data_IF_972444641153
#
_entry.id   IF_972444641153
#
_cell.length_a   1.000
_cell.length_b   1.000
_cell.length_c   1.000
_cell.angle_alpha   90.00
_cell.angle_beta   90.00
_cell.angle_gamma   90.00
#
_symmetry.space_group_name_H-M   'P 1'
#
loop_
_entity.id
_entity.type
_entity.pdbx_description
1 polymer ?
#
# COMPACT_ATOMS: atom_id res chain seq x y z
N UNK A 1 15.46 4.95 28.98
CA UNK A 1 16.70 4.57 27.52
C UNK A 1 15.82 3.21 26.45
N UNK A 2 15.47 3.92 25.37
CA UNK A 2 15.35 2.44 24.71
C UNK A 2 16.20 1.53 24.31
N UNK A 3 16.73 0.80 24.68
CA UNK A 3 17.23 -0.46 24.16
C UNK A 3 17.11 -1.14 23.13
N UNK A 4 17.26 -0.50 21.58
CA UNK A 4 16.92 -1.05 20.14
C UNK A 4 17.90 -2.62 20.61
N UNK A 5 16.71 -3.80 20.65
CA UNK A 5 17.80 -5.18 20.00
C UNK A 5 17.75 -5.03 18.49
N UNK A 6 18.85 -5.40 18.02
CA UNK A 6 19.22 -4.68 16.50
C UNK A 6 19.69 -6.23 16.35
N UNK A 7 19.33 -7.18 15.67
CA UNK A 7 19.37 -8.24 15.14
C UNK A 7 19.86 -8.80 13.18
N UNK A 8 21.15 -8.84 13.02
CA UNK A 8 21.61 -9.90 11.72
C UNK A 8 21.01 -10.67 11.65
N UNK A 9 20.03 -10.45 10.16
CA UNK A 9 19.61 -11.70 9.23
C UNK A 9 20.06 -11.88 7.67
N UNK A 10 19.95 -13.40 7.59
CA UNK A 10 20.28 -13.09 5.82
C UNK A 10 19.15 -13.19 5.06
N UNK A 11 18.80 -12.59 4.24
CA UNK A 11 17.49 -12.60 3.32
C UNK A 11 17.62 -13.75 2.12
N UNK A 12 16.42 -14.70 2.62
CA UNK A 12 16.07 -16.05 2.16
C UNK A 12 15.82 -15.37 0.11
N UNK A 13 16.16 -14.05 -0.13
CA UNK A 13 15.87 -13.77 -1.60
C UNK A 13 16.79 -13.28 -2.25
N UNK A 14 17.66 -12.65 -1.59
CA UNK A 14 18.67 -11.58 -2.31
C UNK A 14 19.55 -12.19 -1.62
N UNK A 15 19.85 -13.01 -0.79
CA UNK A 15 21.20 -13.39 0.30
C UNK A 15 21.52 -12.35 0.79
N UNK A 16 20.95 -10.91 1.01
CA UNK A 16 21.65 -9.86 1.45
C UNK A 16 21.67 -9.63 3.19
N UNK A 17 22.60 -9.67 3.89
CA UNK A 17 22.57 -8.82 5.41
C UNK A 17 21.84 -7.62 5.77
N UNK A 18 21.05 -8.15 6.63
CA UNK A 18 20.21 -6.93 6.96
C UNK A 18 20.13 -6.55 9.02
N UNK A 19 19.55 -5.55 8.99
CA UNK A 19 19.47 -5.11 10.31
C UNK A 19 18.14 -5.35 10.64
N UNK A 20 17.60 -6.40 11.24
CA UNK A 20 16.23 -6.15 12.08
C UNK A 20 16.15 -5.90 13.49
N UNK A 21 14.88 -5.02 14.18
CA UNK A 21 14.72 -4.88 15.27
C UNK A 21 13.44 -6.10 16.02
N UNK A 22 13.65 -7.24 15.31
CA UNK A 22 12.54 -8.39 15.49
C UNK A 22 13.53 -9.82 15.30
N UNK A 23 12.98 -10.97 16.78
CA UNK A 23 13.50 -12.32 16.43
C UNK A 23 12.69 -13.12 15.29
N UNK A 24 13.43 -13.47 14.27
CA UNK A 24 13.38 -14.32 13.07
C UNK A 24 13.17 -15.12 13.96
N UNK A 25 11.27 -15.95 13.62
CA UNK A 25 10.68 -17.23 13.95
C UNK A 25 11.52 -18.45 13.32
N UNK A 26 11.51 -19.08 13.42
CA UNK A 26 11.97 -20.27 12.99
C UNK A 26 10.95 -21.34 12.11
N UNK A 27 11.01 -21.40 10.72
CA UNK A 27 10.26 -21.43 9.71
C UNK A 27 9.28 -21.01 9.23
N UNK A 28 9.69 -19.36 9.43
CA UNK A 28 9.66 -18.26 7.97
C UNK A 28 10.80 -17.54 7.45
N UNK A 29 11.04 -17.47 6.54
CA UNK A 29 11.20 -16.60 5.66
C UNK A 29 11.69 -15.40 6.07
N UNK A 30 13.26 -15.27 5.59
CA UNK A 30 13.25 -13.49 6.43
C UNK A 30 13.62 -12.55 5.02
N UNK A 31 12.96 -11.50 5.01
CA UNK A 31 13.23 -10.71 4.01
C UNK A 31 13.90 -9.32 4.63
N UNK A 32 14.62 -8.87 3.78
CA UNK A 32 15.00 -7.59 3.61
C UNK A 32 13.82 -6.53 3.32
N UNK A 33 13.89 -5.11 4.13
CA UNK A 33 12.68 -4.38 3.44
C UNK A 33 12.64 -4.14 1.91
N UNK A 34 13.63 -4.23 1.01
CA UNK A 34 13.28 -4.15 -0.24
C UNK A 34 12.54 -5.33 -0.97
N UNK A 35 12.85 -6.51 -0.49
CA UNK A 35 12.02 -8.21 -0.79
C UNK A 35 11.03 -8.20 0.09
N UNK A 36 10.80 -7.47 0.96
CA UNK A 36 9.42 -7.86 1.57
C UNK A 36 8.40 -6.42 1.05
N UNK A 37 9.08 -5.53 0.99
CA UNK A 37 7.99 -4.49 0.12
C UNK A 37 7.29 -4.86 -1.82
N UNK A 38 8.15 -5.87 -2.13
CA UNK A 38 7.96 -6.43 -3.03
C UNK A 38 6.95 -7.78 -2.88
N UNK A 39 6.81 -8.44 -1.75
CA UNK A 39 6.43 -9.29 -1.39
C UNK A 39 4.95 -8.93 -0.86
N UNK A 40 5.00 -8.05 -0.35
CA UNK A 40 3.86 -7.46 0.12
C UNK A 40 2.78 -6.72 -1.17
N UNK A 41 3.02 -6.43 -2.06
CA UNK A 41 2.54 -6.24 -3.24
C UNK A 41 0.94 -6.48 -3.51
N UNK A 42 -0.01 -7.23 -2.25
CA UNK A 42 -1.47 -7.23 -2.32
C UNK A 42 -2.13 -5.55 -1.46
N UNK A 43 -1.58 -4.79 -2.09
CA UNK A 43 -2.33 -3.40 -2.41
C UNK A 43 -3.15 -3.88 -3.68
N UNK A 44 -4.04 -4.12 -3.12
CA UNK A 44 -5.16 -4.20 -3.89
C UNK A 44 -5.81 -2.38 -4.45
N UNK A 45 -4.79 -2.11 -5.25
CA UNK A 45 -5.64 -1.23 -6.53
C UNK A 45 -6.18 -0.20 -6.33
N UNK A 46 -6.07 0.16 -5.31
CA UNK A 46 -7.27 1.60 -4.66
C UNK A 46 -6.56 2.82 -5.64
N UNK A 47 -5.38 2.76 -6.69
CA UNK A 47 -5.22 3.98 -7.22
C UNK A 47 -5.82 3.90 -8.48
N UNK A 48 -6.54 2.59 -9.03
CA UNK A 48 -7.79 2.75 -10.23
C UNK A 48 -8.43 3.26 -9.73
N UNK A 49 -9.16 3.64 -8.51
CA UNK A 49 -10.02 4.75 -8.31
C UNK A 49 -9.99 6.23 -8.99
N UNK A 50 -8.73 6.81 -9.47
CA UNK A 50 -8.50 8.14 -10.09
C UNK A 50 -8.48 8.43 -11.59
N UNK A 51 -7.99 6.86 -12.42
CA UNK A 51 -7.72 6.61 -13.85
C UNK A 51 -9.13 6.22 -14.34
N UNK A 52 -10.34 4.90 -13.80
CA UNK A 52 -11.30 5.32 -14.43
C UNK A 52 -12.71 6.04 -13.71
N UNK A 53 -12.29 7.12 -13.55
CA UNK A 53 -13.62 7.70 -13.51
C UNK A 53 -13.19 8.74 -15.48
N UNK A 54 -13.85 7.35 -16.09
CA UNK A 54 -13.95 8.06 -17.86
C UNK A 54 -13.92 9.31 -18.29
N UNK A 55 -13.22 10.13 -19.14
CA UNK A 55 -13.69 11.72 -19.16
C UNK A 55 -15.07 11.27 -19.95
N UNK A 56 -16.16 11.85 -19.23
CA UNK A 56 -17.95 12.38 -19.64
C UNK A 56 -17.79 12.98 -21.00
N UNK A 57 -18.30 12.48 -21.88
CA UNK A 57 -18.67 12.79 -23.03
C UNK A 57 -19.28 14.20 -22.91
N UNK A 58 -18.81 15.59 -23.56
CA UNK A 58 -19.18 17.36 -23.20
C UNK A 58 -20.90 17.48 -22.96
N UNK A 59 -21.48 16.12 -23.09
CA UNK A 59 -23.34 16.18 -23.30
C UNK A 59 -23.99 16.46 -21.73
N UNK A 60 -23.44 15.58 -20.90
CA UNK A 60 -24.29 15.79 -19.05
C UNK A 60 -23.76 16.13 -18.27
N UNK A 61 -23.84 17.72 -18.64
CA UNK A 61 -23.54 18.67 -17.60
C UNK A 61 -24.81 18.97 -16.78
N UNK A 62 -25.30 18.03 -15.84
CA UNK A 62 -26.79 18.32 -15.20
C UNK A 62 -27.04 17.51 -14.19
N UNK A 63 -26.39 16.38 -13.67
CA UNK A 63 -26.40 15.27 -12.70
C UNK A 63 -26.45 16.02 -11.14
N UNK A 64 -26.28 17.61 -10.92
CA UNK A 64 -26.31 18.29 -9.79
C UNK A 64 -27.72 18.88 -9.59
N UNK A 65 -28.48 19.49 -10.84
CA UNK A 65 -29.70 20.28 -10.24
C UNK A 65 -30.94 20.03 -10.65
N UNK A 66 -30.82 19.15 -9.70
CA UNK A 66 -32.10 18.78 -8.97
C UNK A 66 -32.31 18.43 -7.50
N UNK A 67 -31.21 19.09 -6.60
CA UNK A 67 -31.56 19.41 -5.60
C UNK A 67 -32.81 20.94 -5.60
N UNK A 68 -34.15 20.49 -5.23
CA UNK A 68 -34.90 22.01 -5.16
C UNK A 68 -34.27 22.99 -4.50
N UNK A 69 -33.86 23.98 -4.90
CA UNK A 69 -34.23 25.38 -3.94
C UNK A 69 -35.41 25.83 -4.09
N UNK A 70 -36.48 25.19 -2.96
CA UNK A 70 -37.80 25.06 -2.41
C UNK A 70 -37.64 25.43 -1.01
N UNK A 71 -37.18 26.55 -1.14
CA UNK A 71 -37.62 27.10 0.13
C UNK A 71 -38.89 28.36 -0.36
N UNK A 72 -40.05 28.38 -0.71
CA UNK A 72 -40.81 29.37 -1.36
C UNK A 72 -42.20 28.15 -0.99
#
# INVERSE_FOLDING_TARGET
MSQQNRVQIKCSDCGKTDTVSFKPTPGKPVYCRDCLSKHRVKRTDSRDRVENRSPVPSVEKQAWSRRQNNWK
#
